data_IF_558218828348
#
_entry.id   IF_558218828348
#
_cell.length_a   1.000
_cell.length_b   1.000
_cell.length_c   1.000
_cell.angle_alpha   90.00
_cell.angle_beta   90.00
_cell.angle_gamma   90.00
#
_symmetry.space_group_name_H-M   'P 1'
#
loop_
_entity.id
_entity.type
_entity.pdbx_description
1 polymer ?
#
# COMPACT_ATOMS: atom_id res chain seq x y z
N UNK A 1 -26.98 -20.75 25.61
CA UNK A 1 -25.11 -20.36 26.16
C UNK A 1 -24.91 -19.69 24.55
N UNK A 2 -24.50 -17.96 26.02
CA UNK A 2 -24.45 -17.24 25.38
C UNK A 2 -22.74 -17.30 24.47
N UNK A 3 -23.07 -17.38 22.99
CA UNK A 3 -21.96 -16.74 22.26
C UNK A 3 -21.05 -15.14 22.78
N UNK A 4 -20.41 -15.34 23.89
CA UNK A 4 -19.59 -13.87 24.00
C UNK A 4 -18.46 -14.24 22.86
N UNK A 5 -19.17 -13.05 22.21
CA UNK A 5 -18.08 -12.79 20.88
C UNK A 5 -16.57 -12.12 21.47
N UNK A 6 -15.66 -13.10 21.76
CA UNK A 6 -14.29 -12.70 22.58
C UNK A 6 -13.79 -11.75 21.64
N UNK A 7 -13.62 -10.69 21.84
CA UNK A 7 -12.81 -9.91 21.20
C UNK A 7 -11.07 -10.94 20.12
N UNK A 8 -10.68 -11.83 20.63
CA UNK A 8 -9.37 -12.45 20.50
C UNK A 8 -10.10 -13.32 18.98
N UNK A 9 -11.21 -13.01 18.63
CA UNK A 9 -11.59 -13.77 17.18
C UNK A 9 -11.66 -12.87 15.99
N UNK A 10 -12.11 -11.89 16.42
CA UNK A 10 -12.71 -10.26 16.14
C UNK A 10 -11.48 -9.06 15.19
N UNK A 11 -10.55 -9.32 15.85
CA UNK A 11 -9.46 -7.95 16.10
C UNK A 11 -8.00 -8.42 15.42
N UNK A 12 -8.02 -7.58 14.46
CA UNK A 12 -6.34 -7.74 14.16
C UNK A 12 -5.33 -8.14 14.87
N UNK A 13 -4.28 -8.96 14.30
CA UNK A 13 -3.06 -9.13 15.89
C UNK A 13 -2.70 -8.27 15.95
N UNK A 14 -2.54 -6.81 15.33
CA UNK A 14 -2.07 -5.97 15.61
C UNK A 14 -2.85 -5.06 16.99
N UNK A 15 -4.04 -4.89 16.79
CA UNK A 15 -4.93 -4.68 17.73
C UNK A 15 -5.18 -5.30 19.21
N UNK A 16 -4.85 -6.71 18.73
CA UNK A 16 -4.69 -7.22 20.12
C UNK A 16 -3.76 -7.36 20.79
N UNK A 17 -2.28 -7.12 19.97
CA UNK A 17 -0.94 -6.94 20.68
C UNK A 17 -0.94 -5.55 21.63
N UNK A 18 -1.64 -4.61 20.99
CA UNK A 18 -1.24 -3.06 21.68
C UNK A 18 -2.65 -2.31 22.39
N UNK A 19 -3.57 -3.07 21.97
CA UNK A 19 -4.79 -2.77 22.83
C UNK A 19 -5.60 -3.33 23.93
N UNK A 20 -5.81 -4.97 23.47
CA UNK A 20 -5.95 -5.51 24.75
C UNK A 20 -5.86 -5.62 26.28
N UNK A 21 -4.30 -5.50 26.09
CA UNK A 21 -4.12 -5.18 28.08
C UNK A 21 -4.78 -3.59 28.64
N UNK A 22 -5.12 -2.68 27.61
CA UNK A 22 -5.39 -1.24 28.13
C UNK A 22 -7.11 -1.38 28.08
N UNK A 23 -7.29 -2.43 27.55
CA UNK A 23 -9.06 -2.84 27.27
C UNK A 23 -9.25 -3.54 28.42
N UNK A 24 -8.86 -4.41 28.94
CA UNK A 24 -8.56 -5.26 29.67
C UNK A 24 -8.95 -4.85 31.26
N UNK A 25 -7.77 -3.62 31.43
CA UNK A 25 -7.37 -2.83 32.47
C UNK A 25 -8.12 -1.82 33.06
N UNK A 26 -9.35 -1.32 32.05
CA UNK A 26 -10.37 -0.30 32.06
C UNK A 26 -9.93 1.29 31.38
N UNK A 27 -9.03 1.14 30.56
CA UNK A 27 -8.83 1.93 30.04
C UNK A 27 -8.80 2.30 28.57
N UNK A 28 -9.96 2.44 28.44
CA UNK A 28 -10.91 2.38 27.27
C UNK A 28 -10.57 3.57 26.36
N UNK A 29 -10.31 4.83 26.93
CA UNK A 29 -10.26 5.90 26.00
C UNK A 29 -8.82 5.71 25.42
N UNK A 30 -7.76 5.21 26.09
CA UNK A 30 -5.70 4.65 25.59
C UNK A 30 -6.48 3.57 24.56
N UNK A 31 -6.95 2.80 24.73
CA UNK A 31 -7.39 1.35 24.49
C UNK A 31 -7.86 1.87 22.57
N UNK A 32 -8.90 2.95 22.89
CA UNK A 32 -9.20 3.41 21.37
C UNK A 32 -8.54 4.52 20.81
N UNK A 33 -8.03 5.29 21.42
CA UNK A 33 -6.40 5.70 20.80
C UNK A 33 -5.67 4.99 20.40
N UNK A 34 -5.30 3.88 20.80
CA UNK A 34 -3.99 3.00 20.48
C UNK A 34 -4.50 2.78 19.14
N UNK A 35 -5.93 2.48 19.25
CA UNK A 35 -6.55 1.37 17.97
C UNK A 35 -6.05 2.34 16.90
N UNK A 36 -6.89 3.27 16.77
CA UNK A 36 -6.77 4.54 15.82
C UNK A 36 -5.24 4.65 15.13
N UNK A 37 -4.38 4.62 16.24
CA UNK A 37 -2.83 5.01 16.08
C UNK A 37 -2.37 4.10 15.60
N UNK A 38 -2.75 2.43 15.69
CA UNK A 38 -2.52 1.61 14.75
C UNK A 38 -2.60 1.75 13.41
N UNK A 39 -3.37 2.16 13.33
CA UNK A 39 -4.15 2.20 11.70
C UNK A 39 -3.23 3.09 11.18
N UNK A 40 -2.97 4.22 11.85
CA UNK A 40 -2.11 5.65 11.01
C UNK A 40 -0.78 5.07 11.14
N UNK A 41 -0.34 3.92 12.20
CA UNK A 41 1.37 3.50 11.87
C UNK A 41 1.20 2.55 10.43
N UNK A 42 0.17 1.90 10.47
CA UNK A 42 0.55 0.77 9.24
C UNK A 42 0.24 1.42 8.10
N UNK A 43 -0.15 3.09 7.72
CA UNK A 43 -0.46 3.65 6.37
C UNK A 43 0.85 4.25 6.25
N UNK A 44 1.37 4.25 7.57
CA UNK A 44 2.50 5.30 6.99
C UNK A 44 3.48 4.14 6.52
N UNK A 45 3.58 3.17 7.56
CA UNK A 45 4.86 1.79 7.25
C UNK A 45 4.66 1.42 5.99
N UNK A 46 3.68 1.54 5.39
CA UNK A 46 3.13 1.21 4.02
C UNK A 46 3.69 1.75 3.04
N UNK A 47 3.20 3.34 3.48
CA UNK A 47 3.25 4.05 2.05
C UNK A 47 4.59 5.16 2.08
N UNK A 48 5.53 5.14 3.63
CA UNK A 48 7.00 6.09 3.75
C UNK A 48 6.51 7.56 4.75
N UNK A 49 5.05 7.65 3.99
CA UNK A 49 4.64 9.14 4.74
C UNK A 49 5.26 9.26 5.86
N UNK A 50 6.13 9.98 6.72
CA UNK A 50 6.34 10.19 8.04
C UNK A 50 5.45 11.29 8.87
N UNK A 51 5.90 12.63 8.24
CA UNK A 51 5.57 13.97 8.96
C UNK A 51 4.10 14.16 8.28
N UNK A 52 3.05 13.35 8.10
CA UNK A 52 1.42 13.55 8.18
C UNK A 52 0.34 13.03 9.59
N UNK A 53 -0.59 12.95 9.69
CA UNK A 53 -1.11 12.34 10.52
C UNK A 53 -2.91 12.70 10.50
N UNK A 54 -3.47 11.96 10.94
CA UNK A 54 -5.16 11.48 10.63
C UNK A 54 -5.44 12.52 9.54
N UNK A 55 -6.59 13.35 9.47
CA UNK A 55 -7.12 13.33 8.10
C UNK A 55 -6.31 13.49 7.12
N UNK A 56 -5.71 14.94 7.42
CA UNK A 56 -4.10 14.69 6.41
C UNK A 56 -3.86 13.86 5.82
N UNK A 57 -3.45 12.74 6.46
CA UNK A 57 -2.68 11.42 5.68
C UNK A 57 -3.89 10.88 5.18
N UNK A 58 -4.84 10.49 5.53
CA UNK A 58 -5.95 10.11 5.38
C UNK A 58 -6.28 10.49 3.48
N UNK A 59 -6.28 11.92 3.55
CA UNK A 59 -7.16 12.84 2.25
C UNK A 59 -5.83 12.36 1.31
N UNK A 60 -4.64 12.56 1.91
CA UNK A 60 -3.06 12.66 0.74
C UNK A 60 -3.23 11.40 0.19
N UNK A 61 -3.49 9.81 0.86
CA UNK A 61 -2.61 8.47 0.84
C UNK A 61 -4.55 8.10 -0.28
N UNK A 62 -5.71 8.50 0.48
CA UNK A 62 -6.75 8.04 -0.24
C UNK A 62 -7.36 8.79 -1.48
N UNK A 63 -6.92 10.07 -1.42
CA UNK A 63 -7.47 10.99 -2.21
C UNK A 63 -6.57 11.69 -3.23
N UNK A 64 -7.00 12.40 -3.79
CA UNK A 64 -6.40 12.99 -5.35
C UNK A 64 -5.31 13.99 -5.29
N UNK A 65 -4.99 13.51 -6.41
CA UNK A 65 -3.92 14.58 -7.02
C UNK A 65 -2.33 14.18 -6.39
N UNK A 66 -1.07 14.68 -6.42
CA UNK A 66 0.14 13.70 -6.04
C UNK A 66 0.54 13.55 -5.50
N UNK A 67 1.29 12.43 -5.74
CA UNK A 67 1.71 11.43 -4.73
C UNK A 67 1.34 9.87 -4.34
N UNK A 68 2.14 9.33 -3.47
CA UNK A 68 2.03 7.48 -3.44
C UNK A 68 0.95 7.14 -2.87
N UNK A 69 0.24 6.64 -3.31
CA UNK A 69 -1.83 6.31 -3.05
C UNK A 69 -1.72 5.16 -2.23
N UNK A 70 -2.86 4.62 -1.87
CA UNK A 70 -3.42 3.12 -1.78
C UNK A 70 -4.61 3.30 -2.39
N UNK A 71 -4.53 2.36 -3.53
CA UNK A 71 -5.91 1.86 -3.95
C UNK A 71 -6.33 0.91 -3.07
N UNK A 72 -7.62 0.99 -2.86
CA UNK A 72 -8.75 0.04 -2.19
C UNK A 72 -9.18 -1.21 -2.94
N UNK A 73 -8.87 -2.41 -2.25
CA UNK A 73 -9.76 -3.59 -3.54
C UNK A 73 -10.75 -3.52 -3.71
N UNK A 74 -11.53 -2.50 -3.82
CA UNK A 74 -13.08 -2.68 -4.18
C UNK A 74 -13.12 -1.55 -5.62
N UNK A 75 -11.91 -1.73 -5.74
CA UNK A 75 -11.98 -0.46 -7.14
C UNK A 75 -12.26 0.47 -7.27
N UNK A 76 -11.63 1.32 -8.44
CA UNK A 76 -11.33 2.96 -8.48
C UNK A 76 -12.50 3.16 -8.32
N UNK A 77 -13.96 3.10 -8.55
CA UNK A 77 -15.17 3.46 -8.38
C UNK A 77 -15.41 3.76 -6.95
N UNK A 78 -14.40 2.86 -5.79
CA UNK A 78 -14.78 3.15 -4.60
C UNK A 78 -13.42 3.91 -3.82
N UNK A 79 -12.87 4.95 -4.49
CA UNK A 79 -11.89 5.04 -3.95
C UNK A 79 -11.95 6.69 -3.05
N UNK A 80 -12.76 7.43 -3.56
CA UNK A 80 -13.42 8.60 -3.13
C UNK A 80 -14.24 8.35 -1.68
N UNK A 81 -14.78 7.36 -1.88
CA UNK A 81 -15.20 6.52 -0.58
C UNK A 81 -14.64 6.11 0.59
N UNK A 82 -13.49 5.31 0.18
CA UNK A 82 -12.52 4.92 1.08
C UNK A 82 -11.81 6.06 1.43
N UNK A 83 -11.60 7.47 0.67
CA UNK A 83 -10.96 8.49 1.33
C UNK A 83 -12.17 8.91 2.75
N UNK A 84 -13.00 8.93 1.93
CA UNK A 84 -14.22 9.29 2.83
C UNK A 84 -14.34 8.54 3.87
N UNK A 85 -14.31 7.28 4.17
CA UNK A 85 -14.36 6.29 5.22
C UNK A 85 -13.11 6.82 6.05
N UNK A 86 -11.82 6.66 5.97
CA UNK A 86 -10.81 6.95 6.69
C UNK A 86 -10.55 8.48 7.02
N UNK A 87 -10.63 9.17 6.07
CA UNK A 87 -10.66 10.70 6.96
C UNK A 87 -11.97 10.73 8.52
N UNK A 88 -13.18 10.62 7.75
CA UNK A 88 -14.45 10.65 8.81
C UNK A 88 -14.04 9.26 10.09
N UNK A 89 -13.33 8.53 9.86
CA UNK A 89 -12.91 8.01 11.26
C UNK A 89 -11.73 8.09 11.31
N UNK A 90 -11.02 8.95 11.18
CA UNK A 90 -9.98 9.78 12.27
C UNK A 90 -10.19 10.88 12.59
N UNK A 91 -11.53 11.61 11.91
CA UNK A 91 -11.88 12.52 12.55
C UNK A 91 -12.76 12.34 13.76
N UNK A 92 -13.68 11.64 13.76
CA UNK A 92 -14.54 11.19 14.55
C UNK A 92 -13.98 10.54 15.53
N UNK A 93 -13.65 9.43 15.26
CA UNK A 93 -13.03 8.19 16.53
C UNK A 93 -11.33 9.00 16.84
N UNK A 94 -10.53 8.99 16.14
CA UNK A 94 -8.95 9.56 16.55
C UNK A 94 -8.60 10.54 17.38
N UNK A 95 -9.21 11.71 16.66
CA UNK A 95 -9.43 13.46 17.20
C UNK A 95 -10.11 12.95 18.62
N UNK A 96 -11.49 12.37 18.41
CA UNK A 96 -12.05 12.92 19.78
C UNK A 96 -11.13 11.71 20.73
N UNK A 97 -10.78 10.85 20.79
CA UNK A 97 -10.07 9.79 21.88
C UNK A 97 -8.84 10.60 22.21
N UNK A 98 -8.43 11.15 21.19
CA UNK A 98 -6.98 12.21 21.38
C UNK A 98 -7.27 13.72 22.36
N UNK A 99 -8.72 13.69 22.19
CA UNK A 99 -8.52 15.68 22.64
C UNK A 99 -9.65 15.66 23.63
N UNK A 100 -11.00 14.55 23.68
CA UNK A 100 -12.10 15.21 24.02
C UNK A 100 -12.64 13.74 24.83
N UNK A 101 -12.11 11.88 24.69
CA UNK A 101 -12.64 11.29 25.13
C UNK A 101 -12.71 10.96 25.85
N UNK A 102 -13.41 11.63 27.04
CA UNK A 102 -14.29 11.30 28.13
C UNK A 102 -15.45 10.66 28.31
N UNK A 103 -16.10 10.39 27.09
CA UNK A 103 -17.32 9.51 26.98
C UNK A 103 -17.17 8.20 25.97
N UNK A 104 -15.87 8.05 25.92
CA UNK A 104 -15.36 6.10 25.76
C UNK A 104 -15.16 5.38 26.66
N UNK A 105 -16.41 4.70 26.75
CA UNK A 105 -16.56 3.48 27.53
C UNK A 105 -16.35 2.20 27.03
N UNK A 106 -16.39 1.05 28.10
CA UNK A 106 -16.15 -0.16 27.29
C UNK A 106 -16.32 -0.76 26.08
N UNK A 107 -17.82 -0.19 25.69
CA UNK A 107 -18.91 -0.66 24.05
C UNK A 107 -18.13 0.13 23.56
N UNK A 108 -17.83 1.59 23.57
CA UNK A 108 -17.11 2.54 22.57
C UNK A 108 -15.62 2.03 22.49
N UNK A 109 -15.11 1.70 23.41
CA UNK A 109 -13.86 1.24 22.94
C UNK A 109 -13.67 -0.02 22.18
N UNK A 110 -14.44 -0.60 22.57
CA UNK A 110 -14.48 -2.37 21.93
C UNK A 110 -14.95 -2.37 20.04
N UNK A 111 -16.05 -0.97 19.90
CA UNK A 111 -16.37 -0.88 18.80
C UNK A 111 -15.32 -0.18 18.00
N UNK A 112 -14.60 0.67 18.66
CA UNK A 112 -13.57 1.29 17.70
C UNK A 112 -12.41 0.54 17.42
N UNK A 113 -12.50 -0.32 18.56
CA UNK A 113 -10.98 -1.78 18.48
C UNK A 113 -11.23 -2.45 17.39
N UNK A 114 -12.39 -2.87 17.06
CA UNK A 114 -13.66 -3.44 15.79
C UNK A 114 -13.42 -2.20 14.63
N UNK A 115 -13.45 -1.74 14.43
CA UNK A 115 -13.28 -0.58 13.27
C UNK A 115 -11.86 -0.28 13.05
N UNK A 116 -11.13 0.00 13.82
CA UNK A 116 -9.35 -0.15 13.28
C UNK A 116 -9.08 -1.55 13.03
N UNK A 117 -9.94 -2.34 12.96
CA UNK A 117 -9.76 -3.47 12.51
C UNK A 117 -9.90 -3.69 10.96
N UNK A 118 -11.06 -3.29 10.57
CA UNK A 118 -11.69 -3.56 9.30
C UNK A 118 -10.90 -2.38 8.62
N UNK A 119 -10.30 -1.34 9.09
CA UNK A 119 -9.52 0.04 8.37
C UNK A 119 -7.99 -0.76 8.38
N UNK A 120 -7.24 -1.75 9.12
CA UNK A 120 -6.19 -2.86 8.70
C UNK A 120 -6.15 -3.56 8.15
N UNK A 121 -7.10 -4.08 7.95
CA UNK A 121 -7.63 -5.04 6.75
C UNK A 121 -7.48 -4.17 5.42
N UNK A 122 -8.25 -3.37 5.00
CA UNK A 122 -8.21 -2.47 4.18
C UNK A 122 -6.90 -1.73 3.38
N UNK A 123 -6.27 -1.44 4.81
CA UNK A 123 -5.00 -0.79 4.32
C UNK A 123 -3.69 -1.99 4.00
N UNK A 124 -4.18 -3.57 4.43
CA UNK A 124 -3.61 -4.84 4.16
C UNK A 124 -3.68 -4.80 3.08
N UNK A 125 -4.84 -5.11 2.85
CA UNK A 125 -5.51 -5.48 1.03
C UNK A 125 -5.10 -4.65 -0.12
N UNK A 126 -5.03 -2.86 0.25
CA UNK A 126 -4.52 -1.67 -0.44
C UNK A 126 -3.50 -2.16 -1.50
N UNK A 127 -3.53 -1.82 -2.85
CA UNK A 127 -1.96 -1.71 -3.05
C UNK A 127 -1.37 -0.39 -2.99
N UNK A 128 -0.03 -0.10 -3.52
CA UNK A 128 0.48 1.16 -3.52
C UNK A 128 0.29 1.60 -5.02
N UNK A 129 -0.10 2.96 -5.26
CA UNK A 129 0.17 3.28 -6.81
C UNK A 129 0.26 4.22 -6.97
N UNK A 130 1.37 4.70 -7.30
CA UNK A 130 2.39 6.23 -7.93
C UNK A 130 1.88 6.50 -9.33
N UNK A 131 0.36 6.30 -9.78
CA UNK A 131 -0.06 6.34 -10.84
C UNK A 131 -0.32 8.04 -11.20
N UNK A 132 -0.63 9.02 -9.54
CA UNK A 132 -0.36 10.15 -9.53
C UNK A 132 0.70 11.02 -9.21
N UNK A 133 1.63 9.89 -9.34
CA UNK A 133 3.13 10.87 -9.01
C UNK A 133 3.37 11.69 -10.40
N UNK A 134 3.47 11.65 -11.49
CA UNK A 134 3.60 12.14 -12.70
C UNK A 134 4.16 11.21 -13.42
N UNK A 135 4.68 9.91 -13.41
CA UNK A 135 4.82 8.91 -13.88
C UNK A 135 6.90 9.06 -13.51
N UNK A 136 7.77 8.95 -14.40
CA UNK A 136 8.97 8.28 -13.77
C UNK A 136 9.60 9.76 -13.80
N UNK A 137 9.38 11.50 -13.67
CA UNK A 137 9.63 12.18 -12.39
C UNK A 137 8.97 12.40 -11.58
N UNK A 138 7.80 11.46 -11.46
CA UNK A 138 6.88 11.57 -10.07
C UNK A 138 8.37 10.44 -8.58
N UNK A 139 8.60 9.23 -9.69
CA UNK A 139 9.44 8.41 -9.01
C UNK A 139 10.58 8.98 -8.42
N UNK A 140 11.76 10.47 -8.91
CA UNK A 140 12.60 10.75 -8.85
C UNK A 140 12.16 11.46 -7.70
N UNK A 141 11.14 12.94 -7.70
CA UNK A 141 11.05 13.33 -6.83
C UNK A 141 10.37 12.90 -5.39
N UNK A 142 10.13 11.67 -5.46
CA UNK A 142 9.84 11.14 -4.00
C UNK A 142 11.05 10.43 -3.43
N UNK A 143 11.80 10.23 -4.28
CA UNK A 143 13.47 9.65 -3.90
C UNK A 143 13.22 8.15 -4.21
N UNK A 144 12.42 7.64 -5.12
CA UNK A 144 12.66 6.00 -5.10
C UNK A 144 13.06 5.81 -6.13
N UNK A 145 14.04 6.85 -7.25
CA UNK A 145 14.80 6.78 -7.72
C UNK A 145 15.82 8.25 -7.92
N UNK A 146 17.41 7.91 -8.17
CA UNK A 146 18.00 9.10 -8.48
C UNK A 146 18.02 9.68 -9.17
N UNK A 147 17.52 9.50 -10.90
CA UNK A 147 17.14 10.44 -11.72
C UNK A 147 16.02 9.52 -12.92
N UNK A 148 15.45 9.88 -13.68
CA UNK A 148 14.45 9.42 -14.79
C UNK A 148 15.87 8.37 -15.27
N UNK A 149 16.77 8.92 -16.11
CA UNK A 149 17.80 7.95 -16.43
C UNK A 149 18.12 6.16 -15.62
N UNK A 150 17.85 6.44 -14.21
CA UNK A 150 17.70 5.01 -13.76
C UNK A 150 16.69 4.33 -13.37
N UNK A 151 15.46 5.03 -13.53
CA UNK A 151 13.73 4.60 -14.29
C UNK A 151 14.01 3.82 -15.05
N UNK A 152 14.45 4.60 -16.64
CA UNK A 152 14.93 4.19 -17.97
C UNK A 152 16.03 2.46 -18.08
N UNK A 153 16.94 3.03 -17.27
CA UNK A 153 17.65 1.59 -17.38
C UNK A 153 16.94 0.40 -16.75
N UNK A 154 16.24 0.58 -15.89
CA UNK A 154 15.54 -0.56 -15.15
C UNK A 154 14.51 -1.20 -16.11
N UNK A 155 14.05 -0.18 -16.65
CA UNK A 155 12.83 -0.89 -17.57
C UNK A 155 13.44 -1.36 -18.66
N UNK A 156 14.02 -0.67 -19.22
CA UNK A 156 15.57 -1.50 -19.96
C UNK A 156 16.06 -3.07 -20.19
N UNK A 157 16.21 -3.02 -18.49
CA UNK A 157 16.71 -4.51 -17.86
C UNK A 157 15.43 -5.63 -17.65
N UNK A 158 13.73 -4.69 -17.78
CA UNK A 158 12.73 -5.77 -17.23
C UNK A 158 12.25 -6.23 -18.85
N UNK A 159 12.35 -5.39 -19.63
CA UNK A 159 11.63 -5.89 -21.23
C UNK A 159 12.12 -6.77 -21.15
N UNK A 160 11.12 -7.58 -21.70
CA UNK A 160 11.48 -9.23 -22.41
C UNK A 160 12.18 -10.19 -20.97
N UNK A 161 12.69 -9.53 -19.57
CA UNK A 161 12.91 -10.74 -19.01
C UNK A 161 12.18 -11.62 -18.47
N UNK A 162 12.60 -13.17 -18.63
CA UNK A 162 11.62 -14.12 -18.07
C UNK A 162 11.68 -14.71 -16.95
N UNK A 163 10.78 -14.55 -15.78
CA UNK A 163 10.30 -14.77 -14.96
C UNK A 163 9.67 -15.86 -14.97
N UNK A 164 10.78 -17.11 -14.30
CA UNK A 164 9.92 -18.59 -14.26
C UNK A 164 9.42 -18.59 -12.81
N UNK A 165 7.92 -19.13 -13.07
CA UNK A 165 7.21 -19.33 -11.56
C UNK A 165 7.68 -20.15 -10.77
N UNK A 166 9.14 -21.16 -10.44
CA UNK A 166 9.14 -21.76 -9.51
C UNK A 166 10.77 -21.72 -8.67
N UNK A 167 11.38 -20.73 -9.45
CA UNK A 167 12.69 -20.25 -8.87
C UNK A 167 12.63 -18.70 -8.91
N UNK A 168 12.40 -17.84 -8.64
CA UNK A 168 12.52 -16.46 -8.76
C UNK A 168 13.89 -16.02 -8.08
N UNK A 169 14.34 -16.53 -6.78
CA UNK A 169 15.99 -16.10 -6.49
C UNK A 169 16.62 -15.23 -7.78
N UNK A 170 17.35 -15.90 -8.63
CA UNK A 170 18.11 -15.88 -10.10
C UNK A 170 17.74 -14.08 -10.32
N UNK A 171 16.12 -13.57 -10.41
CA UNK A 171 16.11 -12.86 -10.93
C UNK A 171 16.38 -11.94 -9.91
N UNK A 172 15.52 -11.89 -8.26
CA UNK A 172 15.90 -10.42 -7.80
C UNK A 172 17.59 -10.41 -7.41
N UNK A 173 18.16 -12.03 -7.22
CA UNK A 173 19.93 -11.35 -7.22
C UNK A 173 20.15 -10.83 -8.48
N UNK A 174 20.21 -10.80 -9.70
CA UNK A 174 20.27 -9.92 -10.74
C UNK A 174 20.08 -8.39 -10.94
N UNK A 175 18.80 -8.32 -9.98
CA UNK A 175 18.13 -6.36 -10.05
C UNK A 175 19.20 -6.47 -9.26
N UNK A 176 19.85 -6.82 -7.36
CA UNK A 176 20.43 -6.10 -6.97
C UNK A 176 21.59 -5.97 -7.27
N UNK A 177 22.40 -6.59 -8.32
CA UNK A 177 23.39 -6.54 -9.31
C UNK A 177 23.37 -5.48 -10.42
N UNK A 178 22.43 -5.35 -10.60
CA UNK A 178 22.21 -3.75 -10.91
C UNK A 178 22.18 -2.70 -10.39
N UNK A 179 22.27 -3.07 -9.53
CA UNK A 179 21.95 -1.52 -8.24
C UNK A 179 20.76 -0.85 -7.92
N UNK A 180 19.19 -2.13 -8.00
CA UNK A 180 18.16 -1.68 -7.58
C UNK A 180 17.65 -2.82 -7.18
N UNK A 181 16.30 -2.30 -6.55
CA UNK A 181 15.51 -2.67 -5.27
C UNK A 181 14.76 -3.42 -5.99
N UNK A 182 13.73 -4.75 -5.06
CA UNK A 182 12.58 -4.99 -5.27
C UNK A 182 10.93 -3.48 -5.10
N UNK A 183 11.87 -2.49 -4.17
CA UNK A 183 10.98 -1.61 -3.99
C UNK A 183 10.31 -0.62 -5.04
N UNK A 184 12.07 -0.54 -6.06
CA UNK A 184 11.55 0.00 -7.15
C UNK A 184 11.00 -0.33 -8.69
N UNK A 185 11.34 -2.40 -8.32
CA UNK A 185 10.70 -2.38 -9.53
C UNK A 185 9.14 -2.65 -9.11
N UNK A 186 8.46 -2.81 -7.90
CA UNK A 186 7.14 -2.24 -7.36
C UNK A 186 6.88 -1.67 -7.73
N UNK A 187 7.41 -0.53 -7.57
CA UNK A 187 7.05 1.13 -7.73
C UNK A 187 6.65 1.37 -9.71
N UNK A 188 7.57 0.48 -9.90
CA UNK A 188 7.22 0.52 -11.71
C UNK A 188 5.88 0.27 -12.36
N UNK A 189 6.05 -1.53 -11.81
CA UNK A 189 4.44 -1.83 -12.20
C UNK A 189 3.13 -1.39 -11.34
N UNK A 190 3.53 -0.48 -10.17
CA UNK A 190 2.43 0.38 -9.69
C UNK A 190 2.37 1.88 -10.93
N UNK A 191 3.13 2.22 -10.93
CA UNK A 191 3.34 3.65 -11.82
C UNK A 191 2.32 3.18 -13.18
N UNK A 192 2.12 1.84 -13.54
CA UNK A 192 1.88 1.02 -14.97
C UNK A 192 2.95 1.32 -15.89
N UNK A 193 4.17 1.38 -15.54
CA UNK A 193 5.31 1.59 -16.62
C UNK A 193 5.72 0.02 -17.17
N UNK A 194 5.41 -0.63 -16.27
CA UNK A 194 5.53 -2.28 -16.25
C UNK A 194 4.49 -3.03 -15.72
N UNK A 195 3.94 -4.24 -16.91
CA UNK A 195 3.13 -5.44 -16.07
C UNK A 195 3.89 -6.31 -16.26
N UNK A 196 3.70 -7.30 -15.39
CA UNK A 196 3.64 -9.14 -15.46
C UNK A 196 2.82 -9.61 -16.69
N UNK A 197 3.11 -10.59 -17.39
CA UNK A 197 2.08 -11.14 -18.42
C UNK A 197 2.61 -12.34 -18.05
N UNK A 198 1.50 -13.50 -18.01
CA UNK A 198 2.43 -15.01 -17.62
C UNK A 198 1.74 -15.48 -19.61
N UNK A 199 3.37 -16.57 -20.10
CA UNK A 199 2.24 -16.74 -21.40
C UNK A 199 2.69 -18.30 -20.81
N UNK A 200 1.53 -19.59 -21.42
CA UNK A 200 1.72 -20.97 -21.64
C UNK A 200 2.17 -21.22 -23.10
N UNK A 201 3.26 -21.82 -22.07
CA UNK A 201 4.60 -22.83 -22.72
C UNK A 201 4.18 -24.26 -22.81
N UNK A 202 4.31 -24.73 -23.93
CA UNK A 202 3.63 -26.09 -24.33
C UNK A 202 5.19 -26.68 -23.74
N UNK A 203 4.80 -27.51 -22.66
CA UNK A 203 5.62 -28.76 -22.06
C UNK A 203 5.40 -30.14 -22.65
N UNK A 204 6.58 -30.10 -23.30
CA UNK A 204 6.79 -31.85 -23.67
C UNK A 204 5.78 -32.74 -23.22
N UNK A 205 5.61 -32.80 -22.13
CA UNK A 205 5.11 -33.74 -20.96
C UNK A 205 3.88 -34.00 -20.83
N UNK A 206 3.17 -32.58 -21.24
CA UNK A 206 1.26 -32.60 -21.68
C UNK A 206 0.97 -31.66 -20.45
N UNK A 207 1.92 -31.23 -19.52
CA UNK A 207 1.45 -30.47 -18.54
C UNK A 207 0.89 -28.64 -19.08
N UNK A 208 0.29 -27.82 -18.30
CA UNK A 208 0.41 -26.70 -19.30
C UNK A 208 1.23 -26.24 -17.67
N UNK A 209 2.14 -25.52 -18.45
CA UNK A 209 3.63 -24.60 -17.82
C UNK A 209 3.01 -23.00 -18.07
N UNK A 210 3.78 -22.12 -17.55
CA UNK A 210 3.29 -20.60 -18.22
C UNK A 210 4.55 -20.36 -17.28
N UNK A 211 5.05 -19.50 -18.56
CA UNK A 211 6.54 -18.80 -18.14
C UNK A 211 6.36 -16.75 -17.58
N UNK A 212 6.41 -16.41 -16.85
CA UNK A 212 6.07 -14.78 -16.51
C UNK A 212 7.43 -14.21 -17.49
N UNK A 213 7.15 -12.80 -17.61
CA UNK A 213 7.40 -11.80 -18.39
C UNK A 213 6.72 -10.74 -18.30
N UNK A 214 8.31 -9.81 -17.74
CA UNK A 214 7.91 -8.46 -17.64
C UNK A 214 7.40 -7.22 -18.95
N UNK A 215 6.41 -6.72 -19.62
CA UNK A 215 6.27 -6.12 -20.53
C UNK A 215 6.15 -4.70 -20.38
N UNK A 216 6.96 -3.69 -21.22
CA UNK A 216 6.77 -2.12 -20.72
C UNK A 216 5.26 -1.78 -21.50
N UNK A 217 5.21 -1.92 -20.50
CA UNK A 217 3.55 -0.43 -21.10
C UNK A 217 3.68 0.62 -22.31
N UNK A 218 3.44 0.81 -22.98
CA UNK A 218 3.39 2.27 -23.67
C UNK A 218 3.74 3.36 -23.60
N UNK A 219 3.35 3.89 -21.89
CA UNK A 219 4.06 5.00 -20.92
C UNK A 219 5.89 4.55 -20.57
N UNK A 220 6.06 2.75 -20.27
CA UNK A 220 7.42 2.25 -19.82
C UNK A 220 7.63 2.60 -21.08
N UNK A 221 7.30 2.24 -22.55
CA UNK A 221 8.39 2.36 -23.95
C UNK A 221 8.98 3.91 -24.05
N UNK A 222 7.73 5.10 -23.86
CA UNK A 222 7.78 6.45 -23.99
C UNK A 222 9.42 6.71 -23.05
N UNK A 223 9.15 6.57 -21.48
CA UNK A 223 10.21 6.27 -20.76
C UNK A 223 11.53 6.05 -20.98
N UNK A 224 11.49 5.03 -21.55
CA UNK A 224 12.87 4.11 -21.74
C UNK A 224 13.31 4.51 -22.72
N UNK A 225 12.88 5.02 -23.65
CA UNK A 225 13.25 4.81 -24.85
C UNK A 225 13.36 6.77 -25.13
N UNK A 226 12.62 7.64 -24.62
CA UNK A 226 13.01 9.44 -23.96
C UNK A 226 12.95 9.54 -22.72
N UNK A 227 14.50 9.34 -21.60
CA UNK A 227 14.38 9.78 -20.39
C UNK A 227 13.90 10.71 -20.53
N UNK A 228 14.67 11.81 -21.26
CA UNK A 228 14.88 13.74 -21.15
C UNK A 228 13.10 14.00 -21.46
N UNK A 229 12.39 13.47 -22.57
CA UNK A 229 11.33 13.93 -22.69
C UNK A 229 10.06 14.03 -21.82
N UNK A 230 9.54 12.69 -20.65
CA UNK A 230 9.51 12.72 -19.96
C UNK A 230 9.07 13.78 -18.65
N UNK A 231 10.21 14.65 -18.70
CA UNK A 231 10.70 16.12 -17.73
C UNK A 231 9.41 16.70 -18.04
N UNK A 232 9.15 17.24 -19.20
CA UNK A 232 8.66 18.10 -19.43
C UNK A 232 6.86 18.62 -19.63
N UNK A 233 6.41 17.14 -19.58
CA UNK A 233 4.49 17.20 -19.64
C UNK A 233 3.99 16.72 -18.16
N UNK A 234 4.76 17.67 -17.15
CA UNK A 234 3.79 17.60 -16.06
C UNK A 234 3.17 19.51 -15.76
#
# INVERSE_FOLDING_TARGET
MSLALTPQGLLHPRILKNCLTLYADGHYKHAAQEAMTQVERAIKEKTGFEHRYGVNLATRIFGHGHGIKLRVPFGSRMQAEAERLFAAAFSYYRNYATHEGDNIDEMCALRVMVLATELLELVGASLLSSADIGGAPGLVSEGVFASVTQVAELLKFLDGQPLPDDVCDGFYEDLGTHGFTESQLQSLLDCGLVEYRSVPVDDPTGQTDSVGFFHLTALGEEVSDNPESAVTSA
#
